data_IF_519988975091
#
_entry.id   IF_519988975091
#
_cell.length_a   1.000
_cell.length_b   1.000
_cell.length_c   1.000
_cell.angle_alpha   90.00
_cell.angle_beta   90.00
_cell.angle_gamma   90.00
#
_symmetry.space_group_name_H-M   'P 1'
#
loop_
_entity.id
_entity.type
_entity.pdbx_description
1 polymer ?
#
# COMPACT_ATOMS: atom_id res chain seq x y z
N UNK A 1 21.36 -10.95 -38.26
CA UNK A 1 21.73 -12.40 -39.01
C UNK A 1 20.21 -13.06 -38.78
N UNK A 2 19.78 -13.41 -37.31
CA UNK A 2 18.83 -14.72 -37.46
C UNK A 2 17.68 -14.01 -38.51
N UNK A 3 17.45 -12.85 -38.49
CA UNK A 3 15.99 -12.45 -39.45
C UNK A 3 16.21 -13.03 -40.94
N UNK A 4 17.60 -12.75 -41.65
CA UNK A 4 17.52 -13.53 -42.62
C UNK A 4 17.63 -15.01 -42.82
N UNK A 5 18.09 -15.79 -42.35
CA UNK A 5 17.83 -17.65 -42.23
C UNK A 5 16.51 -17.57 -42.15
N UNK A 6 15.82 -16.77 -40.99
CA UNK A 6 14.30 -17.46 -40.82
C UNK A 6 13.47 -17.04 -42.62
N UNK A 7 13.71 -15.77 -43.04
CA UNK A 7 13.07 -15.45 -44.36
C UNK A 7 13.61 -17.28 -45.09
N UNK A 8 14.31 -17.54 -45.16
CA UNK A 8 14.73 -18.37 -46.18
C UNK A 8 14.27 -20.06 -45.96
N UNK A 9 14.23 -20.36 -44.94
CA UNK A 9 13.49 -21.01 -44.13
C UNK A 9 11.89 -21.16 -44.77
N UNK A 10 10.96 -20.19 -44.57
CA UNK A 10 9.75 -19.86 -44.95
C UNK A 10 9.47 -20.30 -46.60
N UNK A 11 11.10 -21.06 -47.54
CA UNK A 11 10.80 -20.78 -48.81
C UNK A 11 10.71 -22.43 -48.81
N UNK A 12 11.27 -23.66 -48.31
CA UNK A 12 11.34 -24.90 -48.47
C UNK A 12 10.44 -25.30 -47.46
N UNK A 13 8.93 -26.27 -48.32
CA UNK A 13 8.71 -27.53 -48.26
C UNK A 13 7.86 -27.77 -47.19
N UNK A 14 6.96 -28.11 -47.41
CA UNK A 14 6.26 -28.85 -46.13
C UNK A 14 6.00 -30.21 -46.84
N UNK A 15 7.13 -31.04 -45.70
CA UNK A 15 6.96 -32.50 -45.82
C UNK A 15 5.57 -32.75 -44.91
N UNK A 16 4.96 -34.20 -45.89
CA UNK A 16 3.58 -34.77 -45.49
C UNK A 16 3.89 -35.55 -44.08
N UNK A 17 3.55 -35.69 -42.45
CA UNK A 17 3.24 -36.59 -42.06
C UNK A 17 3.44 -36.90 -40.68
N UNK A 18 3.67 -35.66 -39.83
CA UNK A 18 3.48 -36.38 -38.49
C UNK A 18 2.15 -35.22 -37.90
N UNK A 19 1.53 -36.17 -37.39
CA UNK A 19 0.00 -35.95 -36.98
C UNK A 19 0.84 -35.24 -35.63
N UNK A 20 1.41 -33.50 -35.34
CA UNK A 20 1.34 -33.10 -34.72
C UNK A 20 -0.27 -32.63 -33.76
N UNK A 21 -0.32 -33.63 -32.49
CA UNK A 21 -1.45 -33.26 -31.81
C UNK A 21 -1.44 -31.92 -30.99
N UNK A 22 -2.86 -31.21 -31.35
CA UNK A 22 -2.95 -29.94 -30.35
C UNK A 22 -2.31 -30.02 -29.21
N UNK A 23 -1.87 -29.10 -28.90
CA UNK A 23 -1.49 -29.37 -27.15
C UNK A 23 -2.82 -29.14 -26.40
N UNK A 24 -3.14 -29.66 -25.24
CA UNK A 24 -4.00 -29.35 -24.33
C UNK A 24 -4.51 -27.82 -24.53
N UNK A 25 -5.64 -27.76 -24.53
CA UNK A 25 -6.20 -26.49 -24.69
C UNK A 25 -5.87 -25.86 -23.14
N UNK A 26 -5.19 -24.64 -23.50
CA UNK A 26 -5.10 -24.25 -21.99
C UNK A 26 -6.34 -23.26 -21.60
N UNK A 27 -6.63 -23.14 -20.01
CA UNK A 27 -7.71 -22.47 -19.25
C UNK A 27 -7.20 -21.51 -18.42
N UNK A 28 -7.88 -20.31 -18.71
CA UNK A 28 -8.01 -19.06 -17.53
C UNK A 28 -9.09 -18.63 -17.39
N UNK A 29 -9.42 -17.95 -16.28
CA UNK A 29 -10.53 -16.97 -16.03
C UNK A 29 -10.49 -15.65 -16.36
N UNK A 30 -12.00 -15.23 -16.80
CA UNK A 30 -12.42 -13.75 -16.98
C UNK A 30 -11.74 -13.04 -16.61
N UNK A 31 -10.74 -11.95 -17.16
CA UNK A 31 -10.53 -10.73 -16.05
C UNK A 31 -9.26 -10.87 -15.92
N UNK A 32 -8.40 -12.66 -16.02
CA UNK A 32 -7.02 -12.61 -15.31
C UNK A 32 -6.31 -12.83 -16.66
N UNK A 33 -4.75 -12.98 -16.10
CA UNK A 33 -3.99 -12.57 -17.28
C UNK A 33 -3.18 -14.07 -17.43
N UNK A 34 -2.84 -14.67 -18.36
CA UNK A 34 -2.40 -16.44 -18.54
C UNK A 34 -1.10 -15.70 -19.42
N UNK A 35 -0.18 -16.16 -18.86
CA UNK A 35 1.89 -16.39 -19.05
C UNK A 35 1.58 -18.13 -20.20
N UNK A 36 2.01 -17.58 -21.02
CA UNK A 36 2.03 -18.60 -22.44
C UNK A 36 3.30 -19.98 -21.73
N UNK A 37 3.82 -20.59 -22.22
CA UNK A 37 4.93 -21.58 -22.36
C UNK A 37 5.13 -21.74 -23.58
N UNK A 38 6.43 -22.49 -23.93
CA UNK A 38 6.51 -23.12 -25.31
C UNK A 38 5.82 -24.57 -25.41
N UNK A 39 5.27 -24.94 -24.14
CA UNK A 39 4.77 -26.43 -23.98
C UNK A 39 2.92 -26.58 -24.97
N UNK A 40 2.54 -24.66 -24.92
CA UNK A 40 1.05 -24.57 -25.06
C UNK A 40 0.91 -24.97 -26.82
N UNK A 41 2.55 -24.37 -27.50
CA UNK A 41 2.11 -24.42 -29.19
C UNK A 41 2.85 -25.76 -29.19
N UNK A 42 3.61 -26.33 -28.41
CA UNK A 42 3.72 -27.73 -29.46
C UNK A 42 4.42 -28.50 -27.92
N UNK A 43 3.91 -30.01 -27.88
CA UNK A 43 4.37 -31.35 -27.50
C UNK A 43 6.09 -31.65 -27.43
N UNK A 44 6.37 -31.12 -28.55
CA UNK A 44 7.88 -31.42 -29.32
C UNK A 44 8.96 -30.53 -28.55
N UNK A 45 9.81 -30.74 -27.63
CA UNK A 45 11.00 -30.17 -26.87
C UNK A 45 11.62 -29.23 -27.70
N UNK A 46 11.80 -29.61 -28.96
CA UNK A 46 12.84 -28.89 -29.75
C UNK A 46 12.20 -28.40 -30.90
N UNK A 47 11.05 -27.60 -30.12
CA UNK A 47 10.48 -26.09 -30.91
C UNK A 47 11.74 -24.94 -30.27
N UNK A 48 11.80 -24.40 -31.56
CA UNK A 48 12.74 -22.93 -31.19
C UNK A 48 12.00 -21.33 -31.36
N UNK A 49 11.06 -21.88 -31.42
CA UNK A 49 9.95 -20.64 -32.06
C UNK A 49 8.23 -21.00 -32.48
N UNK A 50 7.32 -20.47 -32.61
CA UNK A 50 6.53 -19.52 -33.29
C UNK A 50 6.55 -18.40 -34.41
N UNK A 51 5.83 -18.53 -35.62
CA UNK A 51 5.15 -17.21 -36.40
C UNK A 51 3.62 -17.34 -36.22
N UNK A 52 3.00 -16.24 -35.45
CA UNK A 52 1.67 -16.17 -35.46
C UNK A 52 1.59 -15.93 -36.51
N UNK A 53 0.20 -16.65 -37.06
CA UNK A 53 -0.65 -16.80 -38.18
C UNK A 53 -2.24 -16.14 -38.35
N UNK A 54 -2.42 -16.05 -37.35
CA UNK A 54 -4.03 -15.36 -36.57
C UNK A 54 -3.96 -15.16 -35.37
N UNK A 55 -4.81 -13.87 -34.71
CA UNK A 55 -5.12 -13.75 -33.40
C UNK A 55 -6.28 -13.51 -33.10
N UNK A 56 -6.83 -14.10 -32.05
CA UNK A 56 -8.49 -13.74 -31.41
C UNK A 56 -8.68 -12.26 -31.82
N UNK A 57 -9.98 -12.21 -31.77
CA UNK A 57 -10.64 -10.76 -32.37
C UNK A 57 -10.45 -9.92 -30.32
N UNK A 58 -10.06 -8.58 -30.60
CA UNK A 58 -9.97 -7.71 -29.82
C UNK A 58 -10.12 -7.70 -28.77
N UNK A 59 -12.31 -7.27 -29.13
CA UNK A 59 -12.71 -7.51 -27.72
C UNK A 59 -12.87 -8.69 -26.51
N UNK A 60 -11.93 -9.71 -27.12
CA UNK A 60 -11.92 -10.98 -26.05
C UNK A 60 -10.47 -10.37 -25.27
N UNK A 61 -9.73 -10.32 -25.44
CA UNK A 61 -8.58 -9.76 -24.71
C UNK A 61 -7.25 -8.83 -25.91
N UNK A 62 -6.38 -9.00 -24.93
CA UNK A 62 -5.04 -8.67 -25.43
C UNK A 62 -3.89 -9.50 -25.31
N UNK A 63 -2.99 -9.98 -26.36
CA UNK A 63 -1.86 -10.47 -26.58
C UNK A 63 -0.74 -9.67 -27.10
N UNK A 64 0.20 -10.08 -25.69
CA UNK A 64 0.98 -9.37 -25.47
C UNK A 64 2.71 -9.62 -25.47
N UNK A 65 3.88 -8.94 -25.80
CA UNK A 65 5.05 -9.74 -25.44
C UNK A 65 5.65 -8.10 -24.28
N UNK A 66 5.57 -8.18 -23.31
CA UNK A 66 5.79 -6.95 -22.85
C UNK A 66 4.97 -5.73 -22.79
N UNK A 67 5.51 -4.44 -23.41
CA UNK A 67 4.55 -3.53 -23.50
C UNK A 67 3.87 -4.00 -24.88
N UNK A 68 4.41 -4.68 -25.96
CA UNK A 68 3.92 -4.45 -27.45
C UNK A 68 2.99 -5.08 -27.52
N UNK A 69 1.77 -5.20 -27.96
CA UNK A 69 0.87 -5.82 -28.65
C UNK A 69 1.28 -6.94 -29.79
N UNK A 70 0.68 -7.75 -29.61
CA UNK A 70 1.46 -8.92 -30.97
C UNK A 70 0.29 -8.53 -31.82
N UNK A 71 1.24 -9.15 -32.85
CA UNK A 71 0.23 -8.76 -34.52
C UNK A 71 0.56 -10.39 -35.58
N UNK A 72 -0.45 -10.66 -36.48
CA UNK A 72 -0.21 -11.44 -37.56
C UNK A 72 1.06 -11.33 -37.93
N UNK A 73 1.91 -12.44 -38.18
CA UNK A 73 3.06 -11.85 -39.08
C UNK A 73 4.68 -11.75 -37.55
N UNK A 74 4.59 -11.95 -36.32
CA UNK A 74 4.96 -11.68 -35.10
C UNK A 74 5.93 -13.24 -35.50
N UNK A 75 7.39 -13.07 -35.51
CA UNK A 75 8.23 -14.48 -34.95
C UNK A 75 8.71 -14.27 -33.81
N UNK A 76 8.40 -15.02 -32.63
CA UNK A 76 8.66 -15.16 -31.44
C UNK A 76 9.91 -16.04 -31.09
N UNK A 77 10.81 -16.19 -30.69
CA UNK A 77 11.65 -17.51 -30.05
C UNK A 77 11.06 -18.12 -28.89
N UNK A 78 11.35 -19.06 -28.68
CA UNK A 78 11.11 -20.33 -27.67
C UNK A 78 10.85 -19.14 -26.18
N UNK A 79 11.96 -17.99 -25.82
CA UNK A 79 12.09 -17.63 -24.38
C UNK A 79 11.24 -16.57 -24.90
N UNK A 80 10.59 -15.91 -26.20
CA UNK A 80 9.87 -14.87 -26.08
C UNK A 80 8.34 -15.10 -25.88
N UNK A 81 8.50 -16.39 -26.23
CA UNK A 81 6.91 -17.48 -25.92
C UNK A 81 6.21 -17.47 -24.86
N UNK A 82 7.62 -17.78 -23.50
CA UNK A 82 7.77 -18.15 -22.24
C UNK A 82 7.34 -16.33 -21.39
N UNK A 83 7.67 -15.36 -22.43
CA UNK A 83 7.10 -14.01 -21.60
C UNK A 83 5.95 -13.34 -22.50
N UNK A 84 5.15 -14.34 -23.22
CA UNK A 84 3.79 -13.93 -23.50
C UNK A 84 2.80 -13.73 -22.64
N UNK A 85 1.80 -13.25 -22.66
CA UNK A 85 1.07 -12.58 -21.64
C UNK A 85 -0.34 -12.24 -22.82
N UNK A 86 -1.35 -13.15 -22.52
CA UNK A 86 -2.98 -12.48 -22.46
C UNK A 86 -3.70 -12.30 -21.55
N UNK A 87 -4.39 -10.94 -21.87
CA UNK A 87 -5.00 -10.61 -20.99
C UNK A 87 -6.55 -10.28 -20.92
N UNK A 88 -7.50 -11.17 -20.69
CA UNK A 88 -8.85 -11.75 -20.90
C UNK A 88 -9.37 -10.30 -20.79
N UNK A 89 -10.80 -10.15 -21.01
CA UNK A 89 -11.51 -9.07 -20.76
C UNK A 89 -12.82 -9.92 -19.79
N UNK A 90 -12.89 -8.93 -18.83
CA UNK A 90 -13.75 -9.60 -17.72
C UNK A 90 -15.05 -9.95 -18.48
N UNK A 91 -16.03 -10.96 -18.21
CA UNK A 91 -16.94 -11.37 -18.34
C UNK A 91 -17.34 -12.91 -17.97
N UNK A 92 -19.29 -12.52 -17.92
CA UNK A 92 -19.72 -13.67 -17.21
C UNK A 92 -20.29 -15.17 -17.87
N UNK A 93 -19.91 -14.97 -19.62
CA UNK A 93 -19.64 -16.28 -20.06
C UNK A 93 -18.34 -16.93 -20.51
N UNK A 94 -18.62 -17.96 -20.33
CA UNK A 94 -17.57 -18.93 -21.27
C UNK A 94 -17.16 -18.00 -22.82
N UNK A 95 -15.61 -18.02 -22.99
CA UNK A 95 -15.49 -18.17 -24.22
C UNK A 95 -14.21 -19.00 -24.42
N UNK A 96 -14.17 -19.29 -25.89
CA UNK A 96 -12.79 -19.58 -26.49
C UNK A 96 -12.16 -18.88 -27.34
N UNK A 97 -10.95 -18.37 -27.68
CA UNK A 97 -10.09 -18.03 -28.30
C UNK A 97 -9.51 -18.84 -29.00
N UNK A 98 -8.82 -18.62 -29.81
CA UNK A 98 -7.95 -19.19 -30.79
C UNK A 98 -6.56 -18.46 -31.42
N UNK A 99 -5.68 -18.90 -31.44
CA UNK A 99 -4.24 -18.21 -31.55
C UNK A 99 -3.84 -19.21 -32.61
N UNK A 100 -3.78 -18.84 -34.13
CA UNK A 100 -2.82 -19.06 -35.24
C UNK A 100 -1.64 -19.15 -34.86
N UNK A 101 -1.02 -20.28 -35.68
CA UNK A 101 0.73 -20.48 -35.08
C UNK A 101 1.32 -21.53 -36.31
N UNK A 102 2.57 -20.84 -36.42
CA UNK A 102 3.23 -22.19 -37.63
C UNK A 102 4.74 -22.31 -36.38
N UNK A 103 4.83 -23.65 -35.45
CA UNK A 103 6.04 -23.88 -35.00
C UNK A 103 6.70 -24.05 -35.60
N UNK A 104 8.17 -23.42 -35.06
CA UNK A 104 9.14 -23.45 -35.64
C UNK A 104 10.11 -24.50 -35.01
N UNK A 105 11.01 -25.50 -35.78
CA UNK A 105 11.71 -26.44 -35.08
C UNK A 105 13.09 -26.00 -35.95
N UNK A 106 14.41 -26.36 -35.08
CA UNK A 106 15.65 -26.26 -35.95
C UNK A 106 15.64 -27.25 -37.32
N UNK A 107 16.23 -26.38 -37.98
CA UNK A 107 15.77 -26.71 -39.60
C UNK A 107 14.46 -26.71 -40.61
N UNK A 108 13.44 -27.11 -39.70
CA UNK A 108 11.89 -26.89 -40.41
C UNK A 108 11.06 -26.24 -39.60
N UNK A 109 9.70 -26.19 -40.33
CA UNK A 109 8.69 -25.16 -39.94
C UNK A 109 7.48 -26.17 -40.24
N UNK A 110 6.97 -26.34 -39.11
CA UNK A 110 5.59 -26.71 -39.02
C UNK A 110 4.11 -26.62 -39.92
N UNK A 111 3.12 -27.42 -39.20
CA UNK A 111 1.88 -27.13 -40.36
C UNK A 111 1.30 -25.38 -39.42
N UNK A 112 0.59 -24.86 -40.38
CA UNK A 112 -0.94 -24.20 -39.61
C UNK A 112 -1.28 -24.72 -38.46
N UNK A 113 -1.45 -23.76 -37.29
CA UNK A 113 -1.78 -25.11 -36.05
C UNK A 113 -2.85 -23.73 -35.26
N UNK A 114 -3.73 -24.34 -34.30
CA UNK A 114 -4.32 -23.43 -33.67
C UNK A 114 -4.06 -23.47 -32.54
N UNK A 115 -3.97 -23.20 -31.12
CA UNK A 115 -3.82 -23.31 -30.09
C UNK A 115 -5.20 -22.84 -29.31
N UNK A 116 -5.52 -23.32 -28.81
CA UNK A 116 -7.28 -22.40 -27.97
C UNK A 116 -6.78 -22.43 -26.40
N UNK A 117 -7.51 -21.56 -26.14
CA UNK A 117 -7.78 -20.88 -24.85
C UNK A 117 -9.02 -20.75 -24.21
N UNK A 118 -9.18 -21.67 -23.44
CA UNK A 118 -10.56 -22.01 -23.22
C UNK A 118 -10.83 -20.77 -21.66
N UNK A 119 -11.64 -19.42 -21.71
CA UNK A 119 -12.33 -18.86 -21.07
C UNK A 119 -13.17 -18.84 -19.77
N UNK A 120 -13.27 -19.46 -18.66
CA UNK A 120 -13.98 -19.24 -17.86
C UNK A 120 -14.35 -18.14 -17.58
N UNK A 121 -16.19 -18.30 -17.79
CA UNK A 121 -16.70 -17.02 -17.62
C UNK A 121 -16.84 -16.86 -16.07
N UNK A 122 -16.73 -15.72 -15.31
CA UNK A 122 -16.78 -15.36 -14.03
C UNK A 122 -17.94 -14.82 -13.75
N UNK A 123 -18.38 -15.11 -12.55
CA UNK A 123 -19.99 -13.64 -12.33
C UNK A 123 -19.24 -12.52 -11.22
N UNK A 124 -19.45 -11.77 -12.36
CA UNK A 124 -18.84 -10.53 -11.84
C UNK A 124 -19.80 -10.26 -10.19
N UNK A 125 -19.15 -9.50 -9.09
CA UNK A 125 -19.90 -9.36 -8.33
C UNK A 125 -19.62 -7.94 -8.15
N UNK A 126 -20.54 -6.95 -7.38
CA UNK A 126 -20.52 -5.73 -7.69
C UNK A 126 -19.27 -5.64 -6.00
N UNK A 127 -19.05 -4.04 -6.02
CA UNK A 127 -17.89 -3.81 -5.13
C UNK A 127 -18.18 -3.91 -3.64
N UNK A 128 -17.22 -3.96 -2.49
CA UNK A 128 -17.87 -3.97 -1.17
C UNK A 128 -17.14 -2.60 -0.78
N UNK A 129 -18.66 -1.70 -0.05
CA UNK A 129 -17.95 -0.25 -0.02
C UNK A 129 -17.96 -0.85 2.02
N UNK A 130 -17.54 -0.17 2.90
CA UNK A 130 -17.44 -0.36 4.25
C UNK A 130 -17.70 1.26 5.00
N UNK A 131 -18.43 1.08 5.78
CA UNK A 131 -18.29 2.64 6.28
C UNK A 131 -16.97 3.00 6.87
N UNK A 132 -16.75 4.21 7.14
CA UNK A 132 -15.33 4.04 8.29
C UNK A 132 -15.15 5.85 8.81
N UNK A 133 -14.69 6.43 9.90
CA UNK A 133 -14.97 7.15 10.32
C UNK A 133 -13.21 7.92 10.54
N UNK A 134 -13.20 9.15 10.34
CA UNK A 134 -11.87 9.98 10.55
C UNK A 134 -12.50 11.14 11.58
N UNK A 135 -11.11 11.92 11.79
CA UNK A 135 -11.60 12.76 12.96
C UNK A 135 -10.54 14.14 12.20
N UNK A 136 -11.28 14.97 12.70
CA UNK A 136 -10.41 16.52 12.63
C UNK A 136 -10.73 17.27 13.67
N UNK A 137 -9.92 18.94 13.50
CA UNK A 137 -10.29 20.05 14.00
C UNK A 137 -11.02 20.79 13.61
N UNK A 138 -11.57 21.69 14.47
CA UNK A 138 -12.69 22.75 14.00
C UNK A 138 -12.00 23.82 12.85
N UNK A 139 -12.13 24.41 11.85
CA UNK A 139 -11.16 24.37 10.92
C UNK A 139 -10.10 24.34 10.47
N UNK A 140 -10.27 22.96 10.50
CA UNK A 140 -8.87 21.77 9.62
C UNK A 140 -9.22 20.79 8.86
N UNK A 141 -9.04 20.99 7.45
CA UNK A 141 -9.48 19.91 6.69
C UNK A 141 -8.63 18.70 6.75
N UNK A 142 -8.88 17.34 6.29
CA UNK A 142 -8.46 15.83 6.93
C UNK A 142 -8.71 15.25 5.20
N UNK A 143 -7.90 14.56 5.04
CA UNK A 143 -7.86 13.86 4.08
C UNK A 143 -8.11 12.12 4.55
N UNK A 144 -8.63 11.30 4.10
CA UNK A 144 -8.97 10.11 3.86
C UNK A 144 -9.11 9.42 2.71
N UNK A 145 -9.36 7.88 2.72
CA UNK A 145 -9.29 6.94 1.56
C UNK A 145 -10.48 6.02 2.10
N UNK A 146 -11.61 5.97 1.15
CA UNK A 146 -12.65 5.22 1.32
C UNK A 146 -12.53 3.84 1.72
N UNK A 147 -13.20 3.29 1.92
CA UNK A 147 -13.25 1.40 2.42
C UNK A 147 -13.86 0.38 1.47
N UNK A 148 -12.99 0.35 0.11
CA UNK A 148 -13.52 -0.39 -0.56
C UNK A 148 -12.91 -1.11 -1.64
N UNK A 149 -13.13 -2.39 -1.60
CA UNK A 149 -12.76 -3.16 -2.69
C UNK A 149 -13.65 -4.03 -3.37
N UNK A 150 -13.30 -4.27 -4.36
CA UNK A 150 -13.70 -5.32 -5.74
C UNK A 150 -13.26 -6.73 -5.32
N UNK A 151 -14.43 -7.64 -5.69
CA UNK A 151 -14.00 -9.24 -5.60
C UNK A 151 -13.02 -9.73 -6.80
N UNK A 152 -13.59 -8.89 -7.86
CA UNK A 152 -12.82 -9.32 -8.84
C UNK A 152 -11.14 -8.57 -9.21
N UNK A 153 -11.09 -7.43 -8.09
CA UNK A 153 -9.59 -6.30 -8.36
C UNK A 153 -10.29 -5.53 -9.38
N UNK A 154 -11.56 -5.32 -10.04
CA UNK A 154 -11.40 -4.65 -10.95
C UNK A 154 -11.89 -2.56 -10.53
N UNK A 155 -11.04 -2.20 -11.91
CA UNK A 155 -11.16 -0.29 -11.19
C UNK A 155 -12.16 0.01 -10.75
N UNK A 156 -12.66 0.81 -9.84
CA UNK A 156 -13.93 1.39 -9.53
C UNK A 156 -13.87 3.16 -9.84
N UNK A 157 -15.04 3.22 -10.08
CA UNK A 157 -15.81 4.88 -9.71
C UNK A 157 -16.33 4.99 -8.71
N UNK A 158 -16.57 6.75 -7.95
CA UNK A 158 -17.01 6.61 -6.79
C UNK A 158 -17.89 8.14 -7.06
N UNK A 159 -19.46 7.32 -6.72
CA UNK A 159 -20.35 8.62 -6.11
C UNK A 159 -20.75 9.21 -5.22
N UNK A 160 -20.70 10.16 -4.64
CA UNK A 160 -21.49 10.85 -3.38
C UNK A 160 -22.82 11.31 -3.69
N UNK A 161 -23.81 10.09 -2.29
CA UNK A 161 -25.14 10.27 -2.35
C UNK A 161 -25.33 10.98 -1.79
N UNK A 162 -24.73 11.29 -0.32
CA UNK A 162 -25.60 12.56 0.39
C UNK A 162 -24.20 13.38 0.68
N UNK A 163 -24.37 14.56 0.59
CA UNK A 163 -23.21 15.52 1.20
C UNK A 163 -23.30 15.84 2.55
N UNK A 164 -22.18 16.10 3.43
CA UNK A 164 -21.90 16.37 4.55
C UNK A 164 -22.98 18.23 4.85
N UNK A 165 -23.36 17.85 6.12
CA UNK A 165 -23.96 19.00 7.23
C UNK A 165 -23.31 20.29 7.06
N UNK A 166 -21.91 20.07 7.94
CA UNK A 166 -21.36 20.58 8.67
C UNK A 166 -19.90 21.00 7.66
N UNK A 167 -19.64 20.12 6.70
CA UNK A 167 -18.63 20.80 5.82
C UNK A 167 -18.98 20.19 4.31
N UNK A 168 -18.00 20.40 3.83
CA UNK A 168 -17.68 19.89 2.35
C UNK A 168 -16.81 19.05 1.94
N UNK A 169 -16.89 18.14 1.31
CA UNK A 169 -16.21 16.54 0.53
C UNK A 169 -15.94 16.81 -1.09
N UNK A 170 -14.64 16.45 -0.92
CA UNK A 170 -14.44 16.47 -2.50
C UNK A 170 -13.75 14.99 -2.92
N UNK A 171 -14.30 13.80 -3.65
CA UNK A 171 -13.92 12.63 -3.85
C UNK A 171 -12.76 12.78 -4.65
N UNK A 172 -11.62 12.41 -4.65
CA UNK A 172 -10.60 11.87 -5.88
C UNK A 172 -10.79 10.67 -6.76
N UNK A 173 -10.17 10.43 -8.01
CA UNK A 173 -10.69 9.12 -8.45
C UNK A 173 -10.50 7.97 -8.09
N UNK A 174 -9.20 8.19 -7.24
CA UNK A 174 -8.71 6.79 -6.80
C UNK A 174 -9.19 6.71 -5.40
N UNK A 175 -10.45 7.26 -4.74
CA UNK A 175 -11.00 6.85 -3.91
C UNK A 175 -10.57 8.03 -2.36
N UNK A 176 -10.05 8.44 -2.67
CA UNK A 176 -9.21 9.68 -1.61
C UNK A 176 -10.22 10.59 -1.49
N UNK A 177 -10.30 11.05 -0.41
CA UNK A 177 -11.21 11.96 -0.08
C UNK A 177 -10.31 13.43 0.78
N UNK A 178 -11.29 14.37 0.20
CA UNK A 178 -10.60 15.47 1.25
C UNK A 178 -12.23 16.19 2.06
N UNK A 179 -12.14 16.40 3.11
CA UNK A 179 -13.57 16.89 4.05
C UNK A 179 -13.05 18.09 4.30
N UNK A 180 -13.36 19.42 4.55
CA UNK A 180 -13.30 20.71 4.75
C UNK A 180 -14.26 21.15 5.70
N UNK A 181 -14.04 21.24 6.55
CA UNK A 181 -14.55 21.85 8.39
C UNK A 181 -15.69 23.09 7.53
N UNK A 182 -16.83 23.41 7.80
CA UNK A 182 -17.25 25.44 7.46
C UNK A 182 -16.94 25.41 8.96
N UNK A 183 -16.60 27.11 9.18
CA UNK A 183 -15.83 27.54 9.77
C UNK A 183 -16.68 27.57 11.12
N UNK A 184 -15.85 27.45 12.07
CA UNK A 184 -16.42 27.28 13.61
C UNK A 184 -17.46 25.79 13.57
N UNK A 185 -17.45 25.29 12.97
CA UNK A 185 -18.37 23.72 12.98
C UNK A 185 -17.67 22.86 13.58
N UNK A 186 -18.20 22.17 15.11
CA UNK A 186 -17.69 21.16 16.04
C UNK A 186 -18.91 20.01 15.73
N UNK A 187 -18.67 18.80 16.30
CA UNK A 187 -19.59 17.71 16.37
C UNK A 187 -19.17 17.14 15.26
N UNK A 188 -20.59 15.73 15.28
CA UNK A 188 -20.52 15.07 14.03
C UNK A 188 -21.23 15.11 13.01
N UNK A 189 -20.37 15.07 11.81
CA UNK A 189 -21.12 15.03 10.60
C UNK A 189 -20.94 13.84 9.72
N UNK A 190 -21.37 13.61 8.40
CA UNK A 190 -20.99 12.09 7.73
C UNK A 190 -21.10 12.54 6.29
N UNK A 191 -20.92 11.78 5.22
CA UNK A 191 -21.47 11.77 3.78
C UNK A 191 -21.51 10.17 3.27
N UNK A 192 -22.33 10.08 2.51
CA UNK A 192 -22.31 9.03 1.88
C UNK A 192 -21.81 8.63 0.88
N UNK A 193 -21.71 7.41 0.35
CA UNK A 193 -20.77 7.29 -1.02
C UNK A 193 -21.32 5.43 -1.39
N UNK A 194 -20.89 5.50 -2.92
CA UNK A 194 -21.21 4.07 -3.52
C UNK A 194 -19.58 4.08 -4.68
N UNK A 195 -19.57 2.82 -4.84
CA UNK A 195 -18.79 2.23 -5.68
C UNK A 195 -18.84 1.52 -6.58
N UNK A 196 -18.77 1.94 -7.86
CA UNK A 196 -19.15 0.99 -9.09
C UNK A 196 -18.04 0.49 -10.19
N UNK A 197 -18.12 -0.55 -10.21
CA UNK A 197 -17.25 -1.39 -11.24
C UNK A 197 -17.63 -0.83 -12.68
N UNK A 198 -16.20 -1.22 -13.46
CA UNK A 198 -16.71 -0.82 -14.95
C UNK A 198 -18.06 -1.66 -15.48
N UNK A 199 -18.66 -2.94 -15.34
CA UNK A 199 -19.79 -3.29 -15.60
C UNK A 199 -21.15 -3.26 -14.74
N UNK A 200 -20.84 -1.76 -13.99
CA UNK A 200 -21.82 -0.86 -13.72
C UNK A 200 -22.87 -1.60 -12.62
N UNK A 201 -22.15 -3.06 -11.82
CA UNK A 201 -22.60 -2.87 -10.71
C UNK A 201 -21.97 -2.15 -9.15
N UNK A 202 -23.21 -1.69 -8.73
CA UNK A 202 -23.16 -0.82 -7.95
C UNK A 202 -23.06 -1.36 -6.21
N UNK A 203 -22.00 -0.87 -5.50
CA UNK A 203 -22.21 -1.29 -3.97
C UNK A 203 -23.16 -0.98 -3.08
N UNK A 204 -23.07 -1.46 -1.92
CA UNK A 204 -24.01 -0.68 -0.90
C UNK A 204 -23.71 0.61 -0.69
N UNK A 205 -24.64 1.15 -0.56
CA UNK A 205 -24.48 2.95 0.36
C UNK A 205 -23.17 2.80 1.52
N UNK A 206 -22.21 3.72 1.72
CA UNK A 206 -21.97 3.51 2.92
C UNK A 206 -21.00 4.73 3.12
N UNK A 207 -21.47 4.34 4.77
CA UNK A 207 -21.22 6.07 5.81
C UNK A 207 -19.73 6.32 5.54
N UNK A 208 -19.40 7.70 5.51
CA UNK A 208 -18.09 8.38 6.44
C UNK A 208 -18.31 9.25 7.33
N UNK A 209 -18.18 8.54 8.66
CA UNK A 209 -18.30 9.64 9.40
C UNK A 209 -17.25 10.49 10.08
N UNK A 210 -18.02 11.93 9.91
CA UNK A 210 -16.26 13.02 10.84
C UNK A 210 -16.69 13.10 11.69
N UNK A 211 -15.74 13.13 12.59
CA UNK A 211 -16.07 13.50 13.90
C UNK A 211 -15.03 15.04 13.68
N UNK A 212 -15.67 15.86 14.44
CA UNK A 212 -15.15 16.85 14.40
C UNK A 212 -14.75 18.00 15.58
N UNK A 213 -13.28 17.96 16.10
CA UNK A 213 -13.35 17.81 17.68
C UNK A 213 -13.10 19.61 17.44
N UNK A 214 -13.21 19.76 18.82
CA UNK A 214 -12.77 21.26 19.10
C UNK A 214 -11.24 21.21 19.75
N UNK A 215 -10.75 22.23 19.22
CA UNK A 215 -9.26 22.93 19.42
C UNK A 215 -9.18 23.64 20.91
N UNK A 216 -7.92 23.68 21.74
CA UNK A 216 -8.07 23.73 23.23
C UNK A 216 -7.28 25.39 23.06
N UNK A 217 -7.00 25.47 21.47
CA UNK A 217 -6.37 26.24 21.19
C UNK A 217 -6.16 26.62 19.88
N UNK A 218 -7.15 27.97 19.54
CA UNK A 218 -7.71 28.17 17.90
C UNK A 218 -6.47 28.70 16.57
N UNK A 219 -5.01 28.59 17.51
CA UNK A 219 -3.68 28.62 16.39
C UNK A 219 -3.42 27.13 16.10
N UNK A 220 -3.85 27.82 14.42
CA UNK A 220 -2.86 26.37 13.89
C UNK A 220 -1.54 26.58 13.37
N UNK A 221 -1.01 25.68 13.09
CA UNK A 221 0.70 25.31 12.72
C UNK A 221 0.36 25.79 10.93
N UNK A 222 1.17 27.03 10.63
CA UNK A 222 1.56 27.85 9.69
C UNK A 222 2.22 26.89 9.07
N UNK A 223 3.47 26.26 9.18
CA UNK A 223 4.44 25.34 8.07
C UNK A 223 4.20 23.59 8.12
N UNK A 224 2.46 23.15 8.43
CA UNK A 224 2.39 22.35 8.17
C UNK A 224 1.07 22.01 7.04
N UNK A 225 0.48 23.45 6.42
CA UNK A 225 -0.17 22.97 5.46
C UNK A 225 -0.06 22.30 4.16
N UNK A 226 -1.16 21.03 3.81
CA UNK A 226 -0.78 20.33 2.91
C UNK A 226 0.42 19.06 3.20
N UNK A 227 0.49 18.81 4.26
CA UNK A 227 1.26 18.06 4.90
C UNK A 227 0.48 16.86 5.53
N UNK A 228 0.99 15.63 5.20
CA UNK A 228 0.56 14.29 6.05
C UNK A 228 0.30 14.41 6.99
N UNK A 229 1.68 14.92 8.24
CA UNK A 229 1.29 15.37 9.02
C UNK A 229 -0.05 16.19 9.71
N UNK A 230 -0.32 16.81 8.98
CA UNK A 230 -0.58 18.05 10.01
C UNK A 230 -1.95 17.99 10.86
N UNK A 231 -2.33 17.11 10.86
CA UNK A 231 -3.62 16.53 11.60
C UNK A 231 -3.31 16.01 13.05
N UNK A 232 -1.99 15.31 12.79
CA UNK A 232 -1.39 15.19 14.22
C UNK A 232 -0.44 15.18 14.78
N UNK A 233 0.25 16.88 14.01
CA UNK A 233 0.84 17.80 14.88
C UNK A 233 -0.17 18.69 15.46
N UNK A 234 -1.01 18.55 15.00
CA UNK A 234 -2.72 19.71 15.65
C UNK A 234 -2.94 18.65 17.23
N UNK A 235 -3.09 17.28 16.72
CA UNK A 235 -3.47 16.52 17.65
C UNK A 235 -2.49 16.38 19.08
N UNK A 236 -1.04 16.61 18.46
CA UNK A 236 -0.36 16.39 20.00
C UNK A 236 -0.15 17.77 20.57
N UNK A 237 -0.46 18.98 19.74
CA UNK A 237 -0.63 20.33 20.61
C UNK A 237 -1.75 20.30 21.55
N UNK A 238 -2.90 19.92 21.09
CA UNK A 238 -4.06 19.64 21.53
C UNK A 238 -4.49 18.67 23.28
N UNK A 239 -3.46 17.51 23.14
CA UNK A 239 -3.51 16.94 23.84
C UNK A 239 -2.23 17.08 24.95
N UNK A 240 -1.12 18.25 24.38
CA UNK A 240 -0.09 18.08 25.41
C UNK A 240 1.24 17.40 25.13
N UNK A 241 1.49 17.06 24.53
CA UNK A 241 1.93 15.83 23.86
C UNK A 241 3.28 16.76 23.46
N UNK A 242 2.83 17.47 22.53
CA UNK A 242 3.83 18.01 22.35
C UNK A 242 3.85 19.44 21.87
N UNK A 243 3.77 20.51 21.85
CA UNK A 243 3.74 22.25 21.58
C UNK A 243 5.03 22.66 20.89
N UNK A 244 4.55 23.07 19.48
CA UNK A 244 5.69 23.72 18.47
C UNK A 244 5.88 25.27 18.84
N UNK A 245 6.96 25.74 18.21
CA UNK A 245 7.56 26.98 18.95
C UNK A 245 6.55 27.90 17.93
N UNK A 246 6.90 29.37 18.45
CA UNK A 246 6.73 30.59 17.54
C UNK A 246 8.10 31.24 16.61
N UNK A 247 7.82 31.07 16.06
CA UNK A 247 8.70 31.76 15.02
C UNK A 247 8.14 32.97 14.16
N UNK A 248 8.41 34.05 14.25
CA UNK A 248 8.52 35.16 13.68
C UNK A 248 6.66 35.70 13.80
N UNK A 249 6.64 35.51 14.96
CA UNK A 249 5.10 35.85 15.31
C UNK A 249 3.75 34.20 14.85
N UNK A 250 4.41 33.77 14.03
CA UNK A 250 3.53 32.48 13.88
C UNK A 250 3.84 31.04 14.33
N UNK A 251 3.09 30.38 14.63
CA UNK A 251 2.99 29.05 15.43
C UNK A 251 3.41 27.93 14.67
N UNK A 252 4.27 27.69 14.76
CA UNK A 252 5.64 26.36 13.76
C UNK A 252 5.76 25.07 14.62
N UNK A 253 5.19 24.01 13.96
CA UNK A 253 5.70 22.41 14.06
C UNK A 253 6.77 21.97 13.85
N UNK A 254 7.36 23.09 12.87
CA UNK A 254 8.88 22.08 12.33
C UNK A 254 8.73 21.14 11.81
N UNK A 255 7.75 20.50 11.15
CA UNK A 255 7.46 18.84 10.48
C UNK A 255 9.38 18.26 10.32
N UNK A 256 9.60 18.52 9.23
CA UNK A 256 11.35 18.40 8.99
C UNK A 256 12.31 18.38 10.10
N UNK A 257 12.12 19.05 11.08
CA UNK A 257 13.26 18.64 12.43
C UNK A 257 13.59 17.34 12.57
N UNK A 258 14.31 16.60 12.90
CA UNK A 258 14.91 15.45 13.75
C UNK A 258 14.42 15.59 14.85
N UNK A 259 14.16 14.09 15.27
CA UNK A 259 13.50 14.32 16.61
C UNK A 259 14.91 13.52 17.41
N UNK A 260 15.00 13.74 18.57
CA UNK A 260 16.03 12.98 20.11
C UNK A 260 15.37 12.29 20.12
N UNK A 261 16.16 11.09 20.45
CA UNK A 261 15.62 10.31 21.36
C UNK A 261 15.48 10.20 22.89
N UNK A 262 15.44 11.52 23.44
CA UNK A 262 15.04 11.90 24.47
C UNK A 262 13.59 12.41 24.48
N UNK A 263 13.42 13.57 23.15
CA UNK A 263 12.49 13.98 22.58
C UNK A 263 11.03 12.75 22.62
N UNK A 264 11.89 11.59 21.36
CA UNK A 264 10.53 10.85 21.18
C UNK A 264 9.81 10.05 22.46
N UNK A 265 11.00 9.98 23.33
CA UNK A 265 10.92 8.94 24.56
C UNK A 265 10.09 10.10 25.71
N UNK A 266 9.91 11.25 25.71
CA UNK A 266 8.78 12.05 26.16
C UNK A 266 7.58 12.29 25.65
N UNK A 267 7.37 12.20 24.17
CA UNK A 267 6.58 12.05 23.24
C UNK A 267 5.71 10.77 23.94
N UNK A 268 6.20 9.49 23.63
CA UNK A 268 5.66 8.39 23.60
C UNK A 268 5.35 7.91 25.34
N UNK A 269 5.98 8.33 25.85
CA UNK A 269 5.52 8.44 27.63
C UNK A 269 4.42 8.83 27.77
N UNK A 270 4.15 10.46 27.22
CA UNK A 270 2.86 11.19 27.29
C UNK A 270 1.55 10.59 26.30
N UNK A 271 2.03 9.89 25.23
CA UNK A 271 1.06 9.50 24.69
C UNK A 271 0.22 8.23 24.96
N UNK A 272 1.52 7.31 26.02
CA UNK A 272 0.89 6.43 26.70
C UNK A 272 0.43 6.62 28.22
N UNK A 273 -0.13 7.73 28.08
CA UNK A 273 -0.10 8.42 29.96
C UNK A 273 0.33 7.52 30.82
N UNK A 274 1.51 7.25 30.97
CA UNK A 274 2.70 6.88 31.76
C UNK A 274 2.89 7.45 32.69
N UNK A 275 2.39 6.89 34.00
CA UNK A 275 3.04 8.13 35.10
C UNK A 275 4.31 8.64 34.92
N UNK A 276 4.43 10.03 35.49
CA UNK A 276 5.67 9.93 35.89
C UNK A 276 6.44 9.55 36.55
N UNK A 277 8.14 9.75 36.71
CA UNK A 277 8.74 8.70 37.87
C UNK A 277 9.34 9.75 38.82
N UNK A 278 9.17 9.93 40.00
CA UNK A 278 9.84 11.38 40.92
C UNK A 278 11.12 11.08 40.88
N UNK A 279 11.44 9.87 40.94
CA UNK A 279 12.94 9.17 41.09
C UNK A 279 13.65 9.73 39.68
N UNK A 280 15.07 10.64 40.38
CA UNK A 280 15.81 11.06 39.40
C UNK A 280 16.99 10.36 38.91
N UNK A 281 16.86 8.82 39.23
CA UNK A 281 17.61 8.21 39.17
C UNK A 281 17.47 7.33 37.85
N UNK A 282 17.89 7.38 36.48
CA UNK A 282 17.94 6.85 35.14
C UNK A 282 18.59 5.39 35.45
N UNK A 283 19.46 5.59 35.71
CA UNK A 283 20.49 4.26 35.63
C UNK A 283 21.33 4.52 34.51
N UNK A 284 21.74 5.80 33.82
CA UNK A 284 22.51 6.27 33.03
C UNK A 284 23.43 7.13 33.10
N UNK A 285 24.97 6.76 32.94
CA UNK A 285 26.18 7.65 33.09
C UNK A 285 25.96 8.95 32.47
N UNK A 286 25.28 9.43 31.52
CA UNK A 286 24.73 10.49 30.90
C UNK A 286 24.51 11.21 31.60
N UNK A 287 24.43 12.71 30.87
CA UNK A 287 24.16 13.85 31.48
C UNK A 287 22.23 14.13 30.70
N UNK A 288 21.35 13.57 31.44
CA UNK A 288 20.23 13.54 30.93
C UNK A 288 19.27 15.18 31.75
N UNK A 289 18.93 15.77 30.68
CA UNK A 289 18.41 16.91 31.09
C UNK A 289 17.04 16.58 32.16
N UNK A 290 17.17 17.95 33.45
CA UNK A 290 16.30 17.31 34.30
C UNK A 290 15.03 17.01 34.23
N UNK A 291 14.28 17.63 33.27
CA UNK A 291 12.98 18.07 32.82
C UNK A 291 12.87 16.98 32.18
N UNK A 292 13.77 16.24 31.57
CA UNK A 292 13.41 14.14 31.42
C UNK A 292 13.65 13.61 31.87
N UNK A 293 14.48 13.45 32.58
CA UNK A 293 14.90 11.92 33.84
C UNK A 293 13.43 11.40 34.00
N UNK A 294 12.03 12.69 34.51
CA UNK A 294 10.79 11.65 34.50
C UNK A 294 10.61 10.91 33.86
N UNK A 295 10.78 11.18 32.66
CA UNK A 295 9.78 10.45 31.63
C UNK A 295 10.95 9.40 30.80
N UNK A 296 11.90 9.47 31.14
CA UNK A 296 13.37 8.87 30.76
C UNK A 296 13.11 7.54 32.01
N UNK A 297 12.94 7.71 33.15
CA UNK A 297 12.70 6.74 34.33
C UNK A 297 11.14 6.05 34.16
N UNK A 298 10.23 6.65 33.52
CA UNK A 298 9.07 5.87 33.29
C UNK A 298 8.95 4.93 32.19
N UNK A 299 9.74 5.06 30.73
CA UNK A 299 10.14 4.46 29.65
C UNK A 299 10.89 3.21 30.41
N UNK A 300 12.12 3.47 30.70
CA UNK A 300 13.00 2.15 31.67
C UNK A 300 12.07 1.20 32.67
N UNK A 301 11.09 2.21 33.15
CA UNK A 301 10.62 1.06 34.34
C UNK A 301 8.98 0.35 33.88
N UNK A 302 8.80 0.99 32.47
CA UNK A 302 7.98 0.17 31.60
C UNK A 302 8.66 -0.54 30.58
N UNK A 303 9.65 -0.82 30.15
CA UNK A 303 10.40 -2.25 29.07
C UNK A 303 10.52 -1.09 28.10
N UNK A 304 10.19 -0.01 27.67
CA UNK A 304 9.76 0.57 26.69
C UNK A 304 11.32 0.77 25.44
N UNK A 305 12.44 1.05 26.48
CA UNK A 305 14.13 1.21 26.11
C UNK A 305 14.68 0.71 27.28
N UNK A 306 15.82 0.09 26.99
CA UNK A 306 17.19 -0.04 27.68
C UNK A 306 18.16 0.41 27.76
N UNK A 307 18.15 1.86 27.11
CA UNK A 307 19.52 2.76 26.48
C UNK A 307 20.05 1.81 25.28
N UNK A 308 21.08 2.85 24.57
CA UNK A 308 22.37 2.14 23.91
C UNK A 308 22.19 0.77 23.92
N UNK A 309 22.51 0.00 22.95
CA UNK A 309 23.22 -1.12 23.06
C UNK A 309 24.68 -1.54 23.51
N UNK A 310 25.31 -1.94 24.51
CA UNK A 310 26.33 -2.12 25.16
C UNK A 310 26.76 -0.74 25.84
N UNK A 311 26.28 0.36 26.29
CA UNK A 311 26.64 1.61 26.76
C UNK A 311 25.57 1.60 27.25
N UNK A 312 26.23 2.43 28.77
CA UNK A 312 25.56 2.35 29.85
C UNK A 312 25.08 3.92 29.90
N UNK A 313 24.52 4.74 28.64
CA UNK A 313 24.06 5.98 28.17
C UNK A 313 22.88 5.56 27.54
N UNK A 314 21.97 6.67 27.85
CA UNK A 314 20.85 6.65 27.00
C UNK A 314 20.83 7.48 25.87
N UNK A 315 21.27 8.70 25.29
CA UNK A 315 21.86 9.20 24.52
C UNK A 315 21.01 10.07 24.29
N UNK A 316 20.76 10.47 25.10
CA UNK A 316 19.68 11.92 24.78
C UNK A 316 19.40 12.80 23.83
N UNK A 317 20.49 13.49 23.73
CA UNK A 317 20.36 14.46 22.48
C UNK A 317 20.95 13.58 21.17
N UNK A 318 21.11 12.51 20.81
CA UNK A 318 21.22 11.38 19.81
C UNK A 318 19.96 11.69 19.28
N UNK A 319 20.08 11.65 17.66
CA UNK A 319 18.77 11.52 17.09
C UNK A 319 18.21 10.27 17.35
N UNK A 320 16.81 10.11 17.13
CA UNK A 320 16.16 8.61 16.97
C UNK A 320 16.01 7.70 15.43
N UNK A 321 16.70 6.73 15.68
CA UNK A 321 16.54 6.36 13.92
C UNK A 321 14.82 5.42 13.99
N UNK A 322 14.23 5.11 12.91
CA UNK A 322 13.39 4.47 12.21
C UNK A 322 12.93 3.50 13.29
N UNK A 323 14.25 3.06 12.99
CA UNK A 323 14.37 1.27 14.09
C UNK A 323 14.59 1.46 15.47
N UNK A 324 15.15 1.71 15.90
CA UNK A 324 14.89 2.51 17.39
C UNK A 324 13.62 2.57 18.41
N UNK A 325 13.05 4.14 17.48
CA UNK A 325 11.54 4.28 17.42
C UNK A 325 10.62 3.07 17.16
N UNK A 326 10.51 2.27 16.14
CA UNK A 326 9.57 1.12 15.74
C UNK A 326 9.76 0.08 16.88
N UNK A 327 11.42 -0.28 17.62
CA UNK A 327 10.91 -0.94 18.73
C UNK A 327 10.69 -0.73 20.15
N UNK A 328 10.76 0.80 20.50
CA UNK A 328 10.23 1.14 21.47
C UNK A 328 8.80 1.22 21.45
N UNK A 329 8.28 1.59 20.73
CA UNK A 329 6.72 1.44 19.73
C UNK A 329 6.60 0.52 20.55
N UNK A 330 6.60 -0.55 19.62
CA UNK A 330 6.53 -2.25 19.67
C UNK A 330 6.30 -3.12 21.11
N UNK A 331 7.58 -2.28 21.95
CA UNK A 331 8.02 -3.03 23.65
C UNK A 331 6.64 -2.06 23.90
N UNK A 332 6.11 -1.55 23.93
CA UNK A 332 4.95 -0.34 24.15
C UNK A 332 3.59 -1.21 24.06
N UNK A 333 3.11 -1.33 22.78
CA UNK A 333 2.00 -2.14 22.60
C UNK A 333 2.17 -4.06 22.18
N UNK A 334 3.35 -4.06 22.33
CA UNK A 334 3.19 -5.59 21.94
C UNK A 334 2.05 -6.19 20.26
N UNK A 335 3.19 -5.40 19.57
CA UNK A 335 2.32 -5.34 17.86
C UNK A 335 2.62 -6.66 17.10
N UNK A 336 1.69 -7.25 16.42
CA UNK A 336 1.89 -8.30 15.84
C UNK A 336 2.38 -7.57 14.44
N UNK A 337 3.75 -8.60 13.87
CA UNK A 337 4.33 -8.13 13.13
C UNK A 337 3.41 -9.59 11.93
N UNK A 338 3.35 -8.74 10.47
CA UNK A 338 2.96 -9.15 9.64
C UNK A 338 4.07 -9.05 7.88
N UNK A 339 3.29 -9.71 7.31
CA UNK A 339 4.24 -9.89 5.91
C UNK A 339 5.54 -11.32 6.04
N UNK A 340 6.29 -11.04 5.02
CA UNK A 340 7.61 -11.80 4.91
C UNK A 340 8.68 -11.14 6.01
N UNK A 341 9.78 -11.24 6.03
CA UNK A 341 10.80 -10.98 6.44
C UNK A 341 11.65 -10.41 5.31
N UNK A 342 12.69 -9.40 6.14
CA UNK A 342 13.27 -8.50 5.14
C UNK A 342 14.60 -8.57 5.38
N UNK A 343 15.64 -9.37 4.56
CA UNK A 343 16.89 -9.14 5.09
C UNK A 343 17.87 -7.69 5.39
N UNK A 344 17.00 -6.64 4.56
CA UNK A 344 17.66 -5.35 4.20
C UNK A 344 17.73 -4.71 5.42
N UNK A 345 17.08 -4.99 6.74
CA UNK A 345 16.96 -4.28 7.75
C UNK A 345 17.59 -4.87 8.94
N UNK A 346 18.09 -4.22 9.97
CA UNK A 346 18.64 -4.88 11.13
C UNK A 346 18.05 -6.06 11.88
N UNK A 347 18.60 -7.21 11.86
CA UNK A 347 17.79 -8.26 12.56
C UNK A 347 16.81 -7.87 13.80
N UNK A 348 17.97 -6.95 14.70
CA UNK A 348 17.40 -6.55 16.16
C UNK A 348 16.02 -5.96 16.15
N UNK A 349 15.90 -5.06 14.71
CA UNK A 349 14.52 -4.19 15.19
C UNK A 349 13.32 -4.65 13.66
N UNK A 350 13.63 -5.50 12.74
CA UNK A 350 13.29 -6.09 11.72
C UNK A 350 11.73 -6.45 12.13
N UNK A 351 11.62 -7.44 12.99
CA UNK A 351 10.05 -7.73 13.82
C UNK A 351 9.31 -6.46 14.43
N UNK A 352 10.03 -5.53 14.80
CA UNK A 352 9.10 -4.44 15.38
C UNK A 352 8.82 -2.91 14.34
N UNK A 353 9.91 -2.67 13.06
CA UNK A 353 9.64 -2.46 12.01
C UNK A 353 8.21 -3.32 11.21
N UNK A 354 8.12 -4.36 11.10
CA UNK A 354 6.74 -4.87 10.27
C UNK A 354 5.84 -4.59 11.08
N UNK A 355 5.79 -4.81 12.33
CA UNK A 355 4.60 -4.72 13.55
C UNK A 355 4.35 -3.02 13.34
N UNK A 356 4.99 -2.35 13.27
CA UNK A 356 4.57 -0.96 12.96
C UNK A 356 4.04 -0.49 11.60
N UNK A 357 4.51 -0.85 10.57
CA UNK A 357 4.16 -1.20 9.39
C UNK A 357 2.81 -1.92 9.03
N UNK A 358 2.53 -2.86 9.71
CA UNK A 358 1.18 -3.66 10.02
C UNK A 358 0.36 -2.58 11.11
N UNK A 359 0.50 -1.32 11.41
CA UNK A 359 -0.09 -0.86 11.93
C UNK A 359 -0.54 0.42 11.14
N UNK A 360 0.24 0.18 9.91
CA UNK A 360 0.11 1.37 9.45
C UNK A 360 0.70 2.71 9.01
N UNK A 361 2.36 3.16 9.85
CA UNK A 361 3.49 3.70 9.94
C UNK A 361 4.53 2.87 8.95
N UNK A 362 4.76 3.19 8.19
CA UNK A 362 6.16 2.76 7.37
C UNK A 362 7.15 3.39 7.50
N UNK A 363 8.51 3.57 8.50
CA UNK A 363 9.89 3.80 8.83
C UNK A 363 10.54 3.29 7.74
N UNK A 364 11.38 4.39 7.63
CA UNK A 364 13.01 3.92 7.59
C UNK A 364 13.61 3.54 8.59
N UNK A 365 14.13 2.76 8.39
CA UNK A 365 15.53 1.99 9.73
C UNK A 365 16.54 2.57 9.93
N UNK A 366 17.49 3.26 8.94
CA UNK A 366 18.50 4.01 9.20
C UNK A 366 18.53 5.79 9.27
N UNK A 367 17.21 5.96 8.62
CA UNK A 367 17.05 7.39 9.16
C UNK A 367 16.80 8.03 10.18
N UNK A 368 17.14 9.36 10.86
CA UNK A 368 16.31 9.99 11.77
C UNK A 368 14.92 10.28 11.30
N UNK A 369 14.20 9.74 12.19
CA UNK A 369 13.00 10.32 12.56
C UNK A 369 12.85 11.95 12.51
N UNK A 370 11.86 12.83 11.36
CA UNK A 370 11.21 13.79 11.37
C UNK A 370 10.48 14.30 12.58
N UNK A 371 10.01 15.05 12.98
CA UNK A 371 8.95 15.76 13.67
C UNK A 371 7.67 15.46 13.37
N UNK A 372 7.29 15.46 11.96
CA UNK A 372 6.35 14.95 11.28
C UNK A 372 5.79 13.76 11.51
N UNK A 373 7.12 12.59 11.24
CA UNK A 373 6.74 11.63 11.28
C UNK A 373 6.65 10.90 12.70
N UNK A 374 7.14 11.35 13.65
CA UNK A 374 6.95 11.01 15.19
C UNK A 374 5.77 11.31 15.53
N UNK A 375 4.96 12.71 15.13
CA UNK A 375 3.82 13.28 15.76
C UNK A 375 2.48 11.89 15.04
N UNK A 376 2.77 11.27 13.52
CA UNK A 376 1.53 10.60 12.80
C UNK A 376 2.29 9.29 13.43
N UNK A 377 3.41 8.43 14.04
CA UNK A 377 3.64 7.58 14.78
C UNK A 377 2.89 7.43 15.94
N UNK A 378 2.90 8.74 16.72
CA UNK A 378 2.25 9.09 18.06
C UNK A 378 0.41 8.96 18.24
N UNK A 379 0.65 9.56 17.07
CA UNK A 379 -1.46 9.51 16.33
C UNK A 379 -1.98 8.08 16.72
N UNK A 380 -0.93 7.31 15.58
CA UNK A 380 -1.07 5.88 15.16
C UNK A 380 -0.95 4.81 16.13
N UNK A 381 -0.18 4.90 17.63
CA UNK A 381 -0.04 4.55 18.85
C UNK A 381 -1.18 4.40 19.70
N UNK A 382 -1.60 6.10 19.83
CA UNK A 382 -2.78 6.87 20.67
C UNK A 382 -3.83 5.79 20.07
N UNK A 383 -4.38 6.16 19.28
CA UNK A 383 -5.87 4.84 18.69
C UNK A 383 -5.36 3.27 19.02
N UNK A 384 -4.72 2.66 19.06
CA UNK A 384 -4.08 1.32 19.61
C UNK A 384 -4.21 1.12 20.57
N UNK A 385 -3.93 2.16 21.84
CA UNK A 385 -4.39 2.15 23.22
C UNK A 385 -5.48 2.18 23.01
N UNK A 386 -6.38 2.97 22.92
CA UNK A 386 -8.03 2.98 22.71
C UNK A 386 -8.65 1.52 22.62
N UNK A 387 -8.10 1.04 21.62
CA UNK A 387 -8.60 -0.43 21.42
C UNK A 387 -8.28 -1.66 22.43
N UNK A 388 -6.89 -1.60 22.98
CA UNK A 388 -7.00 -2.88 23.77
C UNK A 388 -7.17 -2.08 25.03
N UNK A 389 -7.71 -1.43 25.44
CA UNK A 389 -8.43 -0.93 26.75
C UNK A 389 -10.12 -1.62 26.66
N UNK A 390 -10.46 -1.48 25.70
CA UNK A 390 -11.76 -2.00 25.33
C UNK A 390 -11.87 -3.58 25.17
N UNK A 391 -10.58 -3.92 24.73
CA UNK A 391 -10.69 -5.61 25.19
C UNK A 391 -10.74 -6.04 26.46
N UNK A 392 -10.29 -5.75 27.43
CA UNK A 392 -10.08 -5.74 29.34
C UNK A 392 -10.97 -4.83 30.17
N UNK A 393 -11.64 -4.48 29.61
CA UNK A 393 -12.94 -3.76 30.15
C UNK A 393 -14.54 -4.18 29.87
#
# INVERSE_FOLDING_TARGET
MFRTRIALICAVTVLAGCLILPAAGAEMDAGSVYCFSAEDFSAREDIVGICITDLPETMAGNLTLGSRILRPGDILTAEQVGAMTFTAVPGETDRELQVGYLPIFDGSVGPDTVMTLSIRGREDKPPVAEDCAVETYKNLSVTGKLQVSDPEGQPMTFTLIRQPKRGTVELGADGSFTYTPKKNKVGVDSFVFTATDPAGKVSREATVTVTILKATDDTQYTDTDGLSCRFAAEWMKNTGIFVGERLDGNACFQPEKTVTRGEFTAMLVKTLELPKVELTLTGYSDDIPSWLKPYVAAAVRSGLTAGLPNQEIFGADIPITGAEAAVMVNNALDLKAAGETNEEVPAWAEYALRAVEAAGVTLDPELPLTRGEAAELMYQVSGRITEKTQYYS
#
